data_IF_463116263055
#
_entry.id   IF_463116263055
#
_cell.length_a   1.000
_cell.length_b   1.000
_cell.length_c   1.000
_cell.angle_alpha   90.00
_cell.angle_beta   90.00
_cell.angle_gamma   90.00
#
_symmetry.space_group_name_H-M   'P 1'
#
loop_
_entity.id
_entity.type
_entity.pdbx_description
1 polymer ?
#
# COMPACT_ATOMS: atom_id res chain seq x y z
N UNK A 1 2.77 30.01 9.47
CA UNK A 1 1.41 31.61 9.19
C UNK A 1 0.17 31.03 10.20
N UNK A 2 0.24 31.01 11.41
CA UNK A 2 -1.08 30.49 11.97
C UNK A 2 -1.97 31.96 12.46
N UNK A 3 -2.83 31.98 11.67
CA UNK A 3 -3.62 33.00 12.73
C UNK A 3 -5.15 32.57 12.89
N UNK A 4 -4.50 32.76 14.15
CA UNK A 4 -5.68 32.39 15.68
C UNK A 4 -6.82 33.24 15.32
N UNK A 5 -8.18 33.21 15.04
CA UNK A 5 -9.17 34.00 15.01
C UNK A 5 -9.85 33.77 16.17
N UNK A 6 -10.31 34.75 17.32
CA UNK A 6 -10.65 35.69 18.67
C UNK A 6 -12.36 35.59 18.35
N UNK A 7 -12.58 34.54 19.37
CA UNK A 7 -14.39 34.76 19.07
C UNK A 7 -14.81 35.21 20.21
N UNK A 8 -15.49 36.60 19.87
CA UNK A 8 -16.06 38.26 21.03
C UNK A 8 -17.08 37.02 21.52
N UNK A 9 -17.13 36.72 22.95
CA UNK A 9 -18.05 36.73 23.76
C UNK A 9 -18.96 37.63 24.34
N UNK A 10 -20.18 38.48 23.62
CA UNK A 10 -21.18 39.36 23.87
C UNK A 10 -21.84 38.45 25.11
N UNK A 11 -21.72 38.99 26.41
CA UNK A 11 -22.41 38.89 27.62
C UNK A 11 -23.90 39.87 27.59
N UNK A 12 -24.96 39.03 26.64
CA UNK A 12 -26.20 40.01 27.23
C UNK A 12 -26.82 39.78 28.27
N UNK A 13 -26.97 40.89 29.63
CA UNK A 13 -27.92 40.54 30.72
C UNK A 13 -29.40 40.98 30.88
N UNK A 14 -29.81 39.52 30.72
CA UNK A 14 -31.70 39.88 30.59
C UNK A 14 -31.96 40.21 32.35
N UNK A 15 -32.35 40.89 32.71
CA UNK A 15 -32.93 40.94 34.11
C UNK A 15 -33.97 39.94 34.86
N UNK A 16 -34.05 39.05 35.58
CA UNK A 16 -34.69 38.68 36.46
C UNK A 16 -36.65 39.60 36.58
N UNK A 17 -37.28 38.96 36.08
CA UNK A 17 -38.57 38.78 36.62
C UNK A 17 -39.31 37.99 37.36
N UNK A 18 -39.29 38.16 38.68
CA UNK A 18 -40.58 36.67 39.15
C UNK A 18 -41.76 36.45 38.39
N UNK A 19 -42.38 35.54 37.99
CA UNK A 19 -43.89 35.26 37.93
C UNK A 19 -44.36 34.16 36.84
N UNK A 20 -44.68 33.23 37.61
CA UNK A 20 -45.43 32.78 36.83
C UNK A 20 -45.67 31.12 36.87
N UNK A 21 -45.37 30.23 37.30
CA UNK A 21 -45.55 28.69 36.76
C UNK A 21 -45.91 28.25 34.85
N UNK A 22 -44.81 27.56 34.79
CA UNK A 22 -45.20 26.69 33.17
C UNK A 22 -43.92 25.83 33.47
N UNK A 23 -44.35 24.94 33.01
CA UNK A 23 -43.20 23.65 32.72
C UNK A 23 -42.41 23.46 31.84
N UNK A 24 -41.27 24.48 32.11
CA UNK A 24 -40.20 24.54 31.46
C UNK A 24 -39.38 23.10 31.15
N UNK A 25 -39.45 22.14 30.44
CA UNK A 25 -38.77 21.54 29.73
C UNK A 25 -37.67 21.58 29.37
N UNK A 26 -36.85 21.40 30.08
CA UNK A 26 -35.00 21.70 29.37
C UNK A 26 -34.91 20.88 28.52
N UNK A 27 -35.34 20.59 27.36
CA UNK A 27 -34.91 20.08 26.76
C UNK A 27 -33.03 19.78 26.32
N UNK A 28 -32.61 19.13 26.67
CA UNK A 28 -31.12 18.83 26.50
C UNK A 28 -30.71 18.96 24.75
N UNK A 29 -30.02 19.57 23.91
CA UNK A 29 -29.85 19.46 22.86
C UNK A 29 -29.55 17.77 22.89
N UNK A 30 -30.22 17.26 21.33
CA UNK A 30 -30.43 16.24 21.19
C UNK A 30 -28.35 15.36 21.13
N UNK A 31 -27.99 14.21 22.30
CA UNK A 31 -26.89 13.91 22.08
C UNK A 31 -26.73 13.76 20.69
N UNK A 32 -25.67 14.10 19.46
CA UNK A 32 -25.05 13.29 18.52
C UNK A 32 -24.93 12.07 18.63
N UNK A 33 -26.23 11.29 17.81
CA UNK A 33 -26.04 9.52 18.60
C UNK A 33 -25.43 8.97 17.32
N UNK A 34 -25.18 10.09 16.00
CA UNK A 34 -24.18 9.70 15.06
C UNK A 34 -22.87 10.17 15.30
N UNK A 35 -22.01 9.31 14.72
CA UNK A 35 -20.68 9.94 14.47
C UNK A 35 -20.63 9.22 12.99
N UNK A 36 -20.33 10.67 12.44
CA UNK A 36 -19.86 10.69 11.21
C UNK A 36 -18.41 10.74 10.55
N UNK A 37 -17.63 9.76 9.90
CA UNK A 37 -16.47 9.71 8.91
C UNK A 37 -16.41 9.83 7.81
N UNK A 38 -15.47 10.75 7.39
CA UNK A 38 -15.59 11.41 6.17
C UNK A 38 -14.22 11.21 6.22
N UNK A 39 -14.03 9.87 4.99
CA UNK A 39 -12.37 9.67 4.80
C UNK A 39 -12.09 9.85 3.49
N UNK A 40 -11.05 11.05 3.29
CA UNK A 40 -10.48 10.76 1.99
C UNK A 40 -9.69 9.78 1.32
N UNK A 41 -10.16 9.09 0.55
CA UNK A 41 -9.46 8.03 -0.04
C UNK A 41 -8.04 8.09 -0.43
N UNK A 42 -7.01 7.08 -0.02
CA UNK A 42 -5.91 7.51 -0.26
C UNK A 42 -5.66 6.50 -1.85
N UNK A 43 -6.28 7.22 -2.88
CA UNK A 43 -5.19 6.52 -3.91
C UNK A 43 -4.35 5.84 -4.91
N UNK A 44 -3.18 6.78 -3.70
CA UNK A 44 -1.86 7.26 -4.17
C UNK A 44 -0.86 5.97 -3.51
N UNK A 45 -0.69 4.95 -4.42
CA UNK A 45 0.79 3.72 -4.23
C UNK A 45 2.00 4.14 -5.10
N UNK A 46 2.83 3.99 -4.65
CA UNK A 46 4.43 4.24 -5.26
C UNK A 46 4.83 2.57 -5.19
N UNK A 47 4.87 2.06 -6.39
CA UNK A 47 5.55 0.76 -6.19
C UNK A 47 6.66 0.57 -6.87
N UNK A 48 7.63 -0.21 -6.54
CA UNK A 48 8.93 -0.29 -6.27
C UNK A 48 9.23 -1.98 -6.70
N UNK A 49 9.67 -1.84 -7.68
CA UNK A 49 10.38 -3.65 -8.60
C UNK A 49 11.92 -3.63 -8.17
N UNK A 50 12.51 -4.58 -7.42
CA UNK A 50 13.67 -4.80 -7.23
C UNK A 50 13.87 -5.97 -7.64
N UNK A 51 14.60 -6.29 -9.07
CA UNK A 51 14.47 -6.97 -10.02
C UNK A 51 16.25 -7.81 -9.72
N UNK A 52 15.96 -8.54 -9.53
CA UNK A 52 17.27 -9.73 -9.83
C UNK A 52 17.54 -9.71 -10.62
N UNK A 53 18.52 -9.16 -11.24
CA UNK A 53 19.28 -8.87 -12.52
C UNK A 53 20.59 -10.09 -12.98
N UNK A 54 20.81 -11.34 -12.20
CA UNK A 54 21.78 -12.05 -11.99
C UNK A 54 21.42 -13.09 -13.19
N UNK A 55 23.31 -13.92 -13.71
CA UNK A 55 22.73 -15.06 -14.65
C UNK A 55 21.51 -15.89 -14.17
N UNK A 56 20.61 -16.18 -15.43
CA UNK A 56 19.56 -17.37 -14.61
C UNK A 56 18.63 -16.80 -14.68
N UNK A 57 18.15 -15.52 -14.55
CA UNK A 57 17.32 -14.88 -13.99
C UNK A 57 16.14 -14.51 -15.81
N UNK A 58 16.91 -14.58 -16.87
CA UNK A 58 16.60 -14.19 -17.80
C UNK A 58 14.66 -14.74 -18.36
N UNK A 59 14.51 -15.92 -18.14
CA UNK A 59 13.18 -16.55 -18.36
C UNK A 59 12.32 -16.23 -17.18
N UNK A 60 12.61 -16.12 -16.02
CA UNK A 60 11.55 -15.59 -15.04
C UNK A 60 11.44 -14.38 -15.12
N UNK A 61 12.22 -13.70 -15.29
CA UNK A 61 11.84 -12.02 -16.22
C UNK A 61 10.48 -12.05 -17.21
N UNK A 62 10.98 -12.75 -18.24
CA UNK A 62 10.62 -12.51 -19.76
C UNK A 62 9.05 -13.54 -18.99
N UNK A 63 8.68 -14.43 -18.22
CA UNK A 63 7.20 -14.36 -17.57
C UNK A 63 6.94 -13.79 -17.09
N UNK A 64 7.37 -13.02 -15.82
CA UNK A 64 6.72 -11.78 -15.09
C UNK A 64 5.97 -10.79 -15.98
N UNK A 65 7.11 -10.21 -17.12
CA UNK A 65 7.07 -9.28 -17.94
C UNK A 65 6.29 -9.54 -18.86
N UNK A 66 5.29 -10.51 -19.05
CA UNK A 66 4.40 -11.40 -19.90
C UNK A 66 3.16 -10.55 -19.44
N UNK A 67 2.89 -10.80 -17.77
CA UNK A 67 1.76 -10.26 -17.03
C UNK A 67 1.84 -8.86 -16.95
N UNK A 68 2.92 -7.76 -17.24
CA UNK A 68 2.60 -6.69 -16.89
C UNK A 68 1.43 -5.81 -17.71
N UNK A 69 0.75 -6.32 -19.02
CA UNK A 69 -0.40 -5.72 -19.23
C UNK A 69 -1.49 -5.84 -17.76
N UNK A 70 -1.94 -6.95 -17.91
CA UNK A 70 -2.47 -7.13 -16.55
C UNK A 70 -2.72 -6.55 -15.61
N UNK A 71 -1.78 -6.33 -14.36
CA UNK A 71 -1.39 -5.54 -13.96
C UNK A 71 -1.46 -4.03 -13.86
N UNK A 72 -0.96 -3.20 -14.79
CA UNK A 72 -1.02 -1.70 -15.06
C UNK A 72 -2.60 -1.70 -15.53
N UNK A 73 -3.35 -2.20 -16.62
CA UNK A 73 -4.78 -2.37 -16.45
C UNK A 73 -5.14 -2.52 -15.35
N UNK A 74 -5.35 -3.11 -14.54
CA UNK A 74 -5.46 -2.80 -13.05
C UNK A 74 -5.66 -1.85 -12.24
N UNK A 75 -4.45 -1.10 -12.54
CA UNK A 75 -4.22 0.12 -11.92
C UNK A 75 -4.97 1.48 -12.42
N UNK A 76 -4.79 1.24 -13.68
CA UNK A 76 -5.56 2.26 -14.62
C UNK A 76 -7.43 2.40 -14.35
N UNK A 77 -7.77 1.28 -14.74
CA UNK A 77 -9.08 0.78 -14.80
C UNK A 77 -9.56 1.52 -13.54
N UNK A 78 -8.86 1.29 -11.80
CA UNK A 78 -9.02 1.62 -10.36
C UNK A 78 -8.97 2.94 -10.71
N UNK A 79 -8.33 3.93 -11.55
CA UNK A 79 -7.97 5.29 -11.20
C UNK A 79 -6.88 5.47 -10.19
N UNK A 80 -5.97 4.58 -9.79
CA UNK A 80 -5.05 5.11 -8.75
C UNK A 80 -4.06 5.47 -9.12
N UNK A 81 -3.93 6.81 -8.22
CA UNK A 81 -2.38 8.00 -8.40
C UNK A 81 -1.58 6.72 -8.46
N UNK A 82 -0.91 6.11 -9.72
CA UNK A 82 0.71 5.31 -9.02
C UNK A 82 1.77 6.15 -9.32
N UNK A 83 2.79 5.29 -8.85
CA UNK A 83 4.42 5.91 -9.36
C UNK A 83 4.73 4.57 -9.24
N UNK A 84 5.10 4.00 -10.39
CA UNK A 84 6.10 3.00 -11.04
C UNK A 84 7.40 2.70 -11.29
N UNK A 85 8.78 1.98 -10.01
CA UNK A 85 9.77 2.48 -10.69
C UNK A 85 10.73 0.90 -10.27
N UNK A 86 11.72 0.60 -11.10
CA UNK A 86 12.22 -1.14 -11.33
C UNK A 86 13.85 -0.47 -10.67
N UNK A 87 14.74 -1.35 -10.25
CA UNK A 87 15.87 -1.08 -9.64
C UNK A 87 16.29 -2.47 -9.79
N UNK A 88 17.63 -2.98 -9.92
CA UNK A 88 18.21 -4.27 -9.98
C UNK A 88 18.55 -4.60 -8.48
N UNK A 89 19.21 -5.77 -8.27
CA UNK A 89 20.21 -6.40 -7.23
C UNK A 89 21.31 -6.22 -7.74
N UNK A 90 21.81 -5.64 -8.23
CA UNK A 90 23.48 -4.92 -8.71
C UNK A 90 23.90 -3.84 -8.12
N UNK A 91 24.42 -4.40 -7.38
CA UNK A 91 25.33 -3.20 -6.20
C UNK A 91 27.03 -3.29 -6.63
N UNK A 92 27.29 -3.64 -7.65
CA UNK A 92 28.39 -3.72 -8.53
C UNK A 92 28.89 -1.78 -8.71
N UNK A 93 29.85 -1.60 -8.93
CA UNK A 93 30.18 -0.55 -9.09
C UNK A 93 29.55 -0.12 -10.63
N UNK A 94 29.41 -0.74 -11.26
CA UNK A 94 28.76 -0.49 -12.82
C UNK A 94 27.80 -0.98 -13.06
N UNK A 95 27.12 -1.47 -11.48
CA UNK A 95 25.48 -1.52 -11.53
C UNK A 95 24.38 -0.99 -11.33
N UNK A 96 23.42 -0.96 -11.08
CA UNK A 96 22.77 0.53 -10.69
C UNK A 96 22.68 0.69 -9.51
N UNK A 97 22.84 0.38 -8.64
CA UNK A 97 23.04 0.49 -7.16
C UNK A 97 21.93 1.32 -6.35
N UNK A 98 20.59 1.17 -6.34
CA UNK A 98 19.31 1.74 -6.02
C UNK A 98 18.84 2.67 -7.11
N UNK A 99 19.64 3.00 -8.24
CA UNK A 99 19.65 3.90 -9.47
C UNK A 99 17.92 2.81 -10.71
N UNK A 100 17.11 4.13 -10.46
CA UNK A 100 16.21 2.93 -11.50
C UNK A 100 16.18 3.19 -12.72
N UNK A 101 15.42 2.55 -13.25
CA UNK A 101 15.76 1.85 -14.66
C UNK A 101 15.47 2.59 -15.55
N UNK A 102 16.19 2.77 -16.87
CA UNK A 102 15.38 3.25 -18.03
C UNK A 102 15.19 4.74 -18.13
N UNK A 103 14.14 5.54 -18.99
CA UNK A 103 13.45 6.92 -19.55
C UNK A 103 12.16 6.86 -19.56
N UNK A 104 11.05 7.42 -19.09
CA UNK A 104 11.28 8.05 -17.75
C UNK A 104 11.44 7.01 -16.46
N UNK A 105 12.21 7.70 -15.63
CA UNK A 105 12.79 6.59 -14.65
C UNK A 105 11.65 6.01 -13.73
N UNK A 106 10.60 6.94 -13.10
CA UNK A 106 8.75 6.67 -12.87
C UNK A 106 8.22 6.89 -14.06
N UNK A 107 7.37 5.92 -13.72
CA UNK A 107 6.17 5.86 -14.89
C UNK A 107 4.76 5.69 -13.82
N UNK A 108 4.07 7.07 -14.50
CA UNK A 108 2.69 7.37 -14.14
C UNK A 108 1.66 6.62 -14.72
N UNK A 109 0.26 6.75 -14.48
CA UNK A 109 -0.83 6.65 -15.15
C UNK A 109 -0.80 7.37 -16.86
N UNK A 110 -0.02 8.90 -16.76
CA UNK A 110 -0.09 9.74 -17.63
C UNK A 110 1.25 9.23 -18.73
N UNK A 111 1.90 8.37 -18.42
CA UNK A 111 2.90 7.70 -19.27
C UNK A 111 2.85 7.60 -20.77
N UNK A 112 3.32 8.04 -21.55
CA UNK A 112 2.88 6.94 -23.01
C UNK A 112 3.75 6.07 -23.02
N UNK A 113 2.80 5.05 -23.82
CA UNK A 113 3.62 3.56 -24.30
C UNK A 113 3.78 2.92 -22.23
N UNK A 114 3.42 3.08 -21.33
CA UNK A 114 3.27 3.12 -19.98
C UNK A 114 3.32 1.40 -20.25
N UNK A 115 3.04 0.53 -20.42
CA UNK A 115 2.75 -0.78 -20.31
C UNK A 115 4.23 -1.66 -21.22
N UNK A 116 4.76 -1.21 -22.70
CA UNK A 116 6.09 -1.17 -22.89
C UNK A 116 6.59 -0.87 -21.78
N UNK A 117 6.77 0.02 -21.31
CA UNK A 117 8.29 0.75 -20.62
C UNK A 117 7.99 0.26 -19.59
N UNK A 118 6.75 -0.46 -18.65
CA UNK A 118 7.35 -1.29 -17.22
C UNK A 118 7.84 -2.80 -17.71
N UNK A 119 6.77 -2.99 -18.99
CA UNK A 119 7.55 -4.45 -19.79
C UNK A 119 9.17 -4.74 -19.82
N UNK A 120 9.41 -3.63 -19.95
CA UNK A 120 10.94 -3.26 -19.98
C UNK A 120 11.89 -3.50 -18.87
N UNK A 121 11.09 -2.83 -17.50
CA UNK A 121 12.07 -2.65 -16.39
C UNK A 121 11.60 -3.89 -15.65
N UNK A 122 10.52 -4.75 -15.95
CA UNK A 122 10.75 -5.71 -15.31
C UNK A 122 11.43 -6.88 -15.60
N UNK A 123 11.86 -6.57 -17.15
CA UNK A 123 12.99 -7.31 -17.59
C UNK A 123 14.23 -6.79 -18.06
N UNK A 124 14.56 -6.34 -17.01
CA UNK A 124 16.32 -5.68 -17.62
C UNK A 124 17.53 -6.21 -17.69
N UNK A 125 17.41 -7.94 -18.12
CA UNK A 125 18.73 -8.56 -18.51
C UNK A 125 19.49 -9.18 -17.73
N UNK A 126 19.94 -9.84 -17.64
CA UNK A 126 20.32 -11.12 -16.44
C UNK A 126 22.18 -11.34 -16.16
N UNK A 127 22.86 -9.93 -16.91
CA UNK A 127 24.13 -9.48 -16.73
C UNK A 127 24.95 -9.07 -15.33
N UNK A 128 24.11 -9.16 -14.16
CA UNK A 128 23.81 -8.27 -12.94
C UNK A 128 24.91 -9.05 -12.31
N UNK A 129 25.37 -8.92 -10.68
CA UNK A 129 25.88 -9.64 -10.26
C UNK A 129 25.06 -10.71 -9.64
N UNK A 130 26.27 -12.17 -9.77
CA UNK A 130 25.62 -13.01 -8.72
C UNK A 130 25.74 -13.29 -7.33
N UNK A 131 26.23 -11.65 -6.91
CA UNK A 131 25.77 -11.72 -5.68
C UNK A 131 24.72 -10.38 -4.92
N UNK A 132 23.69 -10.73 -5.28
CA UNK A 132 22.74 -10.11 -5.63
C UNK A 132 22.19 -9.47 -4.10
N UNK A 133 22.15 -8.06 -4.02
CA UNK A 133 21.67 -7.11 -3.03
C UNK A 133 20.47 -6.19 -3.34
N UNK A 134 19.74 -7.14 -3.18
CA UNK A 134 18.30 -6.63 -3.33
C UNK A 134 18.11 -5.63 -2.39
N UNK A 135 18.24 -5.91 -0.71
CA UNK A 135 17.48 -5.15 0.46
C UNK A 135 18.57 -3.87 0.33
N UNK A 136 19.83 -4.25 0.10
CA UNK A 136 20.76 -2.77 0.04
C UNK A 136 20.21 -1.77 -0.88
N UNK A 137 19.94 -2.42 -2.01
CA UNK A 137 19.38 -1.66 -3.60
C UNK A 137 18.28 -0.82 -3.15
N UNK A 138 16.99 -1.60 -2.81
CA UNK A 138 15.55 -0.93 -2.11
C UNK A 138 16.28 -0.07 -0.81
N UNK A 139 16.85 -0.19 0.20
CA UNK A 139 17.65 1.12 0.63
C UNK A 139 18.17 2.30 -0.20
N UNK A 140 19.03 2.02 -0.71
CA UNK A 140 19.59 3.37 -1.45
C UNK A 140 18.51 3.63 -2.36
N UNK A 141 17.53 2.74 -3.21
CA UNK A 141 17.01 3.50 -4.00
C UNK A 141 15.65 4.19 -3.81
N UNK A 142 15.53 3.89 -2.53
CA UNK A 142 14.24 4.94 -1.17
C UNK A 142 14.77 5.69 -0.38
N UNK A 143 15.70 6.02 -0.10
CA UNK A 143 16.70 6.83 0.69
C UNK A 143 16.46 8.28 0.14
N UNK A 144 16.03 9.73 1.20
CA UNK A 144 15.52 10.75 0.40
C UNK A 144 16.91 11.41 0.11
N UNK A 145 17.24 11.81 -1.01
CA UNK A 145 18.47 12.80 -1.19
C UNK A 145 19.10 11.91 -2.13
N UNK A 146 19.23 10.00 -2.13
CA UNK A 146 19.80 9.57 -2.95
C UNK A 146 19.72 9.57 -4.40
N UNK A 147 20.32 9.23 -5.45
CA UNK A 147 20.01 9.31 -6.98
C UNK A 147 19.38 10.37 -7.37
N UNK A 148 19.14 11.55 -6.79
CA UNK A 148 17.87 12.56 -7.02
C UNK A 148 17.75 12.84 -8.35
N UNK A 149 18.27 12.47 -9.03
CA UNK A 149 18.20 13.30 -10.87
C UNK A 149 17.10 11.89 -11.49
N UNK A 150 16.97 10.88 -10.50
CA UNK A 150 16.36 9.17 -11.46
C UNK A 150 15.49 9.13 -10.37
N UNK A 151 15.61 9.28 -8.95
CA UNK A 151 14.75 8.61 -8.10
C UNK A 151 13.86 9.75 -7.16
N UNK A 152 14.27 10.97 -7.89
CA UNK A 152 13.63 12.06 -6.60
C UNK A 152 12.09 12.59 -7.07
N UNK A 153 11.55 12.36 -6.43
CA UNK A 153 9.61 12.67 -6.46
C UNK A 153 9.14 11.42 -6.40
N UNK A 154 10.07 10.04 -6.12
CA UNK A 154 8.95 8.74 -6.20
C UNK A 154 8.68 8.33 -4.71
N UNK A 155 9.12 8.87 -3.66
CA UNK A 155 8.78 8.39 -2.76
C UNK A 155 7.88 9.54 -1.80
N UNK A 156 6.13 9.75 -2.13
CA UNK A 156 5.41 10.21 -1.68
C UNK A 156 4.58 10.61 0.01
N UNK A 157 4.48 11.17 0.82
CA UNK A 157 4.62 11.02 1.80
C UNK A 157 3.03 10.83 2.18
N UNK A 158 1.82 11.16 1.00
CA UNK A 158 0.83 10.63 1.10
C UNK A 158 0.34 9.13 0.36
N UNK A 159 1.47 8.50 0.12
CA UNK A 159 0.84 7.17 -0.89
C UNK A 159 1.45 6.11 0.07
N UNK A 160 0.51 4.99 -0.53
CA UNK A 160 1.19 3.91 0.34
C UNK A 160 2.39 3.17 -0.29
N UNK A 161 3.37 2.99 0.16
CA UNK A 161 4.64 1.90 -0.58
C UNK A 161 4.72 0.59 -0.48
N UNK A 162 4.41 0.04 -1.67
CA UNK A 162 4.63 -1.55 -2.31
C UNK A 162 6.11 -1.81 -2.49
N UNK A 163 6.69 -2.87 -2.62
CA UNK A 163 7.85 -3.44 -2.96
C UNK A 163 7.55 -4.61 -3.17
N UNK A 164 7.88 -5.05 -4.09
CA UNK A 164 7.86 -6.03 -4.86
C UNK A 164 9.43 -6.68 -5.42
N UNK A 165 9.89 -7.75 -4.12
CA UNK A 165 11.27 -8.30 -4.74
C UNK A 165 10.75 -9.47 -5.71
N UNK A 166 12.16 -9.83 -6.81
CA UNK A 166 11.96 -10.88 -7.43
C UNK A 166 13.53 -11.35 -7.42
N UNK A 167 13.42 -12.38 -7.33
CA UNK A 167 15.16 -13.18 -7.33
C UNK A 167 15.21 -14.80 -7.03
N UNK A 168 15.81 -15.44 -7.66
CA UNK A 168 15.80 -17.09 -7.48
C UNK A 168 17.18 -17.54 -6.33
N UNK A 169 17.27 -16.43 -5.49
CA UNK A 169 18.02 -16.69 -4.44
C UNK A 169 17.89 -15.75 -3.50
N UNK A 170 18.49 -15.97 -2.11
CA UNK A 170 18.32 -15.55 -1.06
C UNK A 170 19.60 -13.92 -1.17
N UNK A 171 18.91 -12.92 -0.19
CA UNK A 171 19.85 -11.63 -0.22
C UNK A 171 21.05 -11.65 0.24
N UNK A 172 21.70 -11.45 -0.40
CA UNK A 172 23.44 -10.89 0.14
C UNK A 172 23.83 -9.51 0.93
N UNK A 173 22.78 -8.59 1.02
CA UNK A 173 23.03 -7.36 1.53
C UNK A 173 23.44 -7.55 2.49
N UNK A 174 24.42 -6.35 2.92
CA UNK A 174 24.93 -6.24 4.66
C UNK A 174 23.99 -5.60 5.74
N UNK A 175 24.11 -6.51 7.01
CA UNK A 175 23.09 -6.32 7.95
C UNK A 175 21.97 -7.42 7.72
N UNK A 176 20.96 -7.20 8.79
CA UNK A 176 19.98 -8.06 9.05
C UNK A 176 18.72 -7.76 8.68
N UNK A 177 17.83 -8.71 8.07
CA UNK A 177 16.53 -8.00 7.53
C UNK A 177 15.50 -6.98 8.70
N UNK A 178 15.81 -7.36 9.85
CA UNK A 178 15.24 -6.20 11.15
C UNK A 178 15.80 -5.13 10.01
N UNK A 179 17.35 -4.56 10.39
CA UNK A 179 17.45 -3.22 9.64
C UNK A 179 16.95 -2.29 8.32
N UNK A 180 16.20 -3.43 7.88
CA UNK A 180 15.69 -3.17 6.62
C UNK A 180 13.98 -3.06 6.57
N UNK A 181 13.69 -3.81 7.57
CA UNK A 181 12.19 -3.27 8.38
C UNK A 181 12.27 -2.00 9.20
N UNK A 182 13.22 -1.59 9.97
CA UNK A 182 13.28 -0.13 10.52
C UNK A 182 13.53 0.48 9.55
N UNK A 183 14.06 0.32 8.71
CA UNK A 183 14.11 1.34 7.73
C UNK A 183 12.88 1.97 7.02
N UNK A 184 12.13 1.35 6.57
CA UNK A 184 10.71 1.00 5.70
C UNK A 184 9.47 1.61 6.76
N UNK A 185 10.15 1.14 8.23
CA UNK A 185 8.76 1.64 9.35
C UNK A 185 9.40 3.35 9.53
N UNK A 186 10.41 3.78 9.46
CA UNK A 186 11.00 4.89 9.73
C UNK A 186 10.41 5.81 8.45
N UNK A 187 10.53 5.29 7.54
CA UNK A 187 10.11 5.87 5.92
C UNK A 187 8.67 6.21 5.95
N UNK A 188 8.02 5.02 6.26
CA UNK A 188 6.59 4.73 6.05
C UNK A 188 5.86 4.56 6.83
N UNK A 189 6.18 5.57 8.37
CA UNK A 189 5.22 4.95 9.26
C UNK A 189 3.67 4.99 9.05
N UNK A 190 3.13 4.33 10.01
CA UNK A 190 2.04 3.72 9.60
C UNK A 190 1.12 5.17 9.70
N UNK A 191 0.27 5.17 8.82
CA UNK A 191 -0.48 6.60 8.52
C UNK A 191 -1.53 6.64 9.75
N UNK A 192 -2.25 7.84 10.34
CA UNK A 192 -2.87 8.38 11.40
C UNK A 192 -4.02 7.77 11.84
N UNK A 193 -4.60 7.13 10.72
CA UNK A 193 -5.58 5.96 10.72
C UNK A 193 -5.71 4.71 10.53
N UNK A 194 -4.04 4.42 11.19
CA UNK A 194 -3.88 3.13 11.29
C UNK A 194 -3.29 2.12 10.32
N UNK A 195 -3.76 2.27 9.02
CA UNK A 195 -3.61 1.60 7.82
C UNK A 195 -2.18 1.57 7.78
N UNK A 196 -1.20 0.57 7.97
CA UNK A 196 0.06 0.65 7.09
C UNK A 196 0.95 0.86 6.21
N UNK A 197 1.77 1.85 6.45
CA UNK A 197 2.43 2.62 5.48
C UNK A 197 3.34 2.22 4.13
N UNK A 198 3.76 1.02 4.57
CA UNK A 198 4.05 0.01 3.22
C UNK A 198 4.14 -1.71 3.14
N UNK A 199 4.23 -2.23 2.51
CA UNK A 199 3.73 -3.44 1.90
C UNK A 199 5.12 -3.99 1.12
N UNK A 200 5.21 -5.27 1.95
CA UNK A 200 6.51 -6.35 0.74
C UNK A 200 5.69 -6.92 0.06
N UNK A 201 6.36 -7.94 -1.11
CA UNK A 201 5.93 -9.18 -1.56
C UNK A 201 7.14 -9.14 -2.30
N UNK A 202 7.19 -10.77 -2.09
CA UNK A 202 8.52 -11.99 -3.01
C UNK A 202 7.95 -12.51 -4.08
N UNK A 203 8.47 -12.45 -5.13
CA UNK A 203 7.96 -13.48 -5.96
C UNK A 203 9.39 -14.41 -6.14
N UNK A 204 9.83 -15.25 -5.82
CA UNK A 204 11.25 -16.07 -5.76
C UNK A 204 10.82 -17.50 -5.26
N UNK A 205 11.88 -18.02 -4.70
CA UNK A 205 12.13 -19.75 -4.24
C UNK A 205 12.18 -19.45 -2.76
N UNK A 206 10.59 -19.79 -2.57
CA UNK A 206 10.03 -20.01 -1.21
C UNK A 206 10.18 -21.04 -0.20
N UNK A 207 10.25 -22.23 -1.26
CA UNK A 207 10.07 -23.67 -0.66
C UNK A 207 11.13 -24.48 -1.18
N UNK A 208 11.71 -25.89 -0.49
CA UNK A 208 12.38 -26.34 -1.21
C UNK A 208 12.17 -27.28 -2.31
N UNK A 209 11.84 -27.75 -3.45
CA UNK A 209 11.24 -28.40 -4.52
C UNK A 209 12.24 -28.78 -5.55
N UNK A 210 11.64 -30.18 -6.20
CA UNK A 210 12.45 -30.20 -7.36
C UNK A 210 12.13 -29.63 -8.55
N UNK A 211 10.43 -29.04 -8.38
CA UNK A 211 10.37 -28.17 -9.96
C UNK A 211 10.95 -26.73 -9.62
N UNK A 212 11.61 -26.07 -8.45
CA UNK A 212 12.30 -25.04 -7.98
C UNK A 212 13.86 -24.90 -7.45
N UNK A 213 14.86 -25.23 -8.13
CA UNK A 213 15.94 -25.02 -7.94
C UNK A 213 16.98 -23.84 -8.25
N UNK A 214 17.64 -23.07 -7.46
CA UNK A 214 18.93 -22.38 -7.62
C UNK A 214 20.01 -22.98 -8.79
N UNK A 215 20.58 -24.53 -8.15
CA UNK A 215 21.82 -24.81 -8.66
C UNK A 215 21.48 -26.72 -8.25
N UNK A 216 21.59 -27.00 -9.57
CA UNK A 216 21.47 -28.54 -9.39
C UNK A 216 20.39 -29.21 -8.86
N UNK A 217 20.82 -29.58 -7.45
CA UNK A 217 19.81 -29.73 -6.35
C UNK A 217 19.45 -29.30 -5.06
N UNK A 218 20.22 -27.71 -5.35
CA UNK A 218 19.82 -26.84 -4.36
C UNK A 218 18.90 -26.09 -4.91
N UNK A 219 18.09 -25.38 -3.77
CA UNK A 219 17.18 -24.34 -3.94
C UNK A 219 17.76 -23.31 -2.80
N UNK A 220 18.04 -22.31 -3.36
CA UNK A 220 18.54 -20.86 -2.12
C UNK A 220 17.10 -20.22 -1.90
N UNK A 221 16.55 -20.53 -0.57
CA UNK A 221 15.34 -19.79 -0.34
C UNK A 221 15.64 -18.42 -0.38
N UNK A 222 14.99 -17.35 -0.28
CA UNK A 222 14.57 -15.99 -0.29
C UNK A 222 13.63 -15.67 1.22
N UNK A 223 14.98 -16.16 2.41
CA UNK A 223 14.67 -16.07 3.55
C UNK A 223 14.30 -14.62 4.17
N UNK A 224 15.45 -13.72 3.61
CA UNK A 224 15.37 -12.38 4.24
C UNK A 224 14.49 -11.95 3.56
N UNK A 225 13.79 -12.04 2.02
CA UNK A 225 12.92 -11.42 1.53
C UNK A 225 11.30 -11.82 1.95
N UNK A 226 11.56 -12.90 2.47
CA UNK A 226 10.06 -13.44 3.22
C UNK A 226 10.06 -12.80 4.97
N UNK A 227 11.46 -12.41 5.18
CA UNK A 227 11.14 -11.91 6.81
C UNK A 227 10.68 -10.50 6.45
N UNK A 228 10.94 -9.40 5.23
CA UNK A 228 10.12 -8.39 5.16
C UNK A 228 8.59 -8.42 5.07
N UNK A 229 8.96 -9.51 3.99
CA UNK A 229 7.28 -9.60 3.45
C UNK A 229 6.05 -9.84 4.86
N UNK A 230 7.15 -10.91 5.81
CA UNK A 230 6.16 -11.05 7.05
C UNK A 230 5.66 -10.06 7.92
N UNK A 231 6.91 -9.51 7.68
CA UNK A 231 6.65 -7.99 8.88
C UNK A 231 5.61 -7.10 8.27
N UNK A 232 5.43 -6.97 6.50
CA UNK A 232 4.21 -6.43 6.27
C UNK A 232 2.74 -7.01 6.06
N UNK A 233 2.89 -8.25 6.87
CA UNK A 233 1.87 -9.10 5.91
C UNK A 233 1.67 -9.19 4.78
N UNK A 234 2.87 -8.76 3.70
CA UNK A 234 2.53 -9.46 2.06
C UNK A 234 2.44 -10.80 1.65
N UNK A 235 2.96 -11.23 0.48
CA UNK A 235 2.33 -12.10 -0.11
C UNK A 235 3.73 -12.69 -0.69
N UNK A 236 4.25 -13.76 -0.30
CA UNK A 236 5.21 -15.07 -0.94
C UNK A 236 4.65 -15.92 -2.09
N UNK A 237 5.85 -15.28 -3.13
CA UNK A 237 4.79 -17.02 -4.42
C UNK A 237 6.13 -16.38 -4.92
N UNK A 238 6.03 -18.61 -5.84
CA UNK A 238 7.12 -19.40 -6.10
C UNK A 238 7.21 -18.51 -7.43
N UNK A 239 8.65 -18.42 -8.00
CA UNK A 239 8.98 -17.95 -9.25
C UNK A 239 8.96 -18.80 -9.97
N UNK A 240 8.62 -20.33 -9.81
CA UNK A 240 8.54 -21.37 -10.44
C UNK A 240 7.78 -21.83 -10.74
N UNK A 241 6.28 -21.73 -9.81
CA UNK A 241 4.87 -21.70 -10.88
C UNK A 241 4.88 -21.64 -12.15
N UNK A 242 4.16 -22.29 -12.64
CA UNK A 242 3.49 -21.92 -13.70
C UNK A 242 1.98 -20.96 -14.14
N UNK A 243 2.17 -20.56 -13.01
CA UNK A 243 0.79 -19.55 -13.34
C UNK A 243 1.21 -18.43 -12.68
N UNK A 244 2.08 -17.66 -12.87
CA UNK A 244 3.00 -16.09 -12.88
C UNK A 244 1.77 -15.35 -12.67
N UNK A 245 0.81 -15.57 -13.35
CA UNK A 245 -0.76 -14.77 -13.40
C UNK A 245 -1.12 -14.64 -11.66
N UNK A 246 -1.57 -15.79 -11.45
CA UNK A 246 -1.65 -16.09 -9.78
C UNK A 246 -1.10 -14.97 -8.84
N UNK A 247 0.59 -15.32 -8.91
CA UNK A 247 1.08 -14.43 -8.25
C UNK A 247 1.02 -12.83 -7.99
N UNK A 248 0.32 -12.29 -9.72
CA UNK A 248 0.35 -11.10 -9.58
C UNK A 248 -1.08 -10.68 -9.25
N UNK A 249 -2.30 -11.45 -9.55
CA UNK A 249 -3.59 -11.63 -8.62
C UNK A 249 -3.32 -11.38 -7.29
N UNK A 250 -2.26 -12.34 -6.82
CA UNK A 250 -2.58 -11.92 -5.03
C UNK A 250 -1.40 -11.19 -4.65
N UNK A 251 -0.78 -10.52 -5.16
CA UNK A 251 0.02 -9.00 -5.00
C UNK A 251 -0.69 -7.90 -5.12
N UNK A 252 -2.18 -8.00 -6.46
CA UNK A 252 -2.93 -7.13 -6.46
C UNK A 252 -4.53 -7.36 -5.64
N UNK A 253 -4.62 -8.13 -4.74
CA UNK A 253 -5.40 -8.48 -3.86
C UNK A 253 -4.84 -7.99 -2.33
N UNK A 254 -3.77 -7.69 -2.51
CA UNK A 254 -2.92 -7.75 -1.01
C UNK A 254 -2.88 -5.95 -1.01
N UNK A 255 -2.13 -5.63 -1.99
CA UNK A 255 -2.38 -3.92 -2.54
C UNK A 255 -3.72 -3.56 -2.24
N UNK A 256 -4.87 -3.84 -3.27
CA UNK A 256 -6.07 -3.81 -2.73
C UNK A 256 -6.65 -3.84 -0.96
N UNK A 257 -6.43 -4.38 -0.62
CA UNK A 257 -6.73 -4.87 0.79
C UNK A 257 -6.17 -3.57 1.71
N UNK A 258 -4.55 -3.45 1.62
CA UNK A 258 -3.85 -2.40 2.27
C UNK A 258 -4.65 -1.42 1.96
N UNK A 259 -5.11 -1.02 0.70
CA UNK A 259 -6.22 0.72 0.28
C UNK A 259 -7.38 0.35 1.01
N UNK A 260 -8.17 -0.88 0.60
CA UNK A 260 -9.73 -1.13 0.70
C UNK A 260 -9.62 -1.12 2.48
N UNK A 261 -9.11 -1.27 3.30
CA UNK A 261 -8.89 -0.98 4.96
C UNK A 261 -9.45 0.11 5.59
N UNK A 262 -10.78 0.59 5.66
CA UNK A 262 -10.34 1.74 6.50
C UNK A 262 -10.80 1.77 8.36
N UNK A 263 -9.43 2.21 9.33
CA UNK A 263 -9.93 1.82 10.18
C UNK A 263 -10.93 2.90 10.94
N UNK A 264 -11.85 2.52 11.96
CA UNK A 264 -12.63 3.59 12.79
C UNK A 264 -11.95 4.46 13.57
N UNK A 265 -12.10 5.62 13.74
CA UNK A 265 -11.44 6.72 14.41
C UNK A 265 -11.69 6.05 16.20
N UNK A 266 -13.21 5.44 15.90
CA UNK A 266 -13.98 5.13 17.17
C UNK A 266 -14.64 3.67 17.80
N UNK A 267 -14.86 2.42 17.84
CA UNK A 267 -15.33 1.53 18.48
C UNK A 267 -16.81 1.32 17.64
N UNK A 268 -17.56 1.31 16.53
CA UNK A 268 -19.01 1.33 16.76
C UNK A 268 -19.72 0.90 17.37
N UNK A 269 -20.91 0.55 17.23
CA UNK A 269 -22.18 -0.22 17.37
C UNK A 269 -22.37 -0.74 16.48
N UNK A 270 -21.83 -2.19 16.38
CA UNK A 270 -21.37 -2.94 14.97
C UNK A 270 -23.13 -2.98 13.88
N UNK A 271 -24.07 -2.92 14.66
CA UNK A 271 -25.59 -2.94 13.88
C UNK A 271 -26.13 -1.58 13.36
N UNK A 272 -25.18 -0.56 13.44
CA UNK A 272 -25.41 0.92 13.81
C UNK A 272 -24.43 1.33 12.06
N UNK A 273 -23.48 0.91 12.18
CA UNK A 273 -22.71 0.97 10.39
C UNK A 273 -23.30 1.11 9.64
N UNK A 274 -23.54 2.49 8.83
CA UNK A 274 -23.72 2.54 7.63
C UNK A 274 -22.82 3.01 6.44
N UNK A 275 -22.71 2.72 5.46
CA UNK A 275 -21.28 2.87 4.52
C UNK A 275 -22.21 3.43 3.67
N UNK A 276 -21.10 4.68 2.82
CA UNK A 276 -22.06 5.16 1.33
C UNK A 276 -20.73 5.03 1.02
N UNK A 277 -20.90 4.96 -0.52
CA UNK A 277 -19.97 5.90 -1.40
C UNK A 277 -20.41 7.04 -2.56
N UNK A 278 -20.18 7.89 -2.56
CA UNK A 278 -20.74 9.30 -3.26
C UNK A 278 -21.98 9.01 -3.19
N UNK A 279 -22.79 8.74 -1.57
CA UNK A 279 -24.12 8.93 -1.17
C UNK A 279 -25.11 7.87 -1.68
N UNK A 280 -24.47 6.95 -2.16
CA UNK A 280 -25.02 5.41 -2.46
C UNK A 280 -25.13 4.26 -1.69
N UNK A 281 -25.53 3.92 -0.82
CA UNK A 281 -25.81 2.96 0.57
C UNK A 281 -25.38 1.27 0.21
N UNK A 282 -23.72 1.47 0.68
CA UNK A 282 -22.84 -0.06 0.55
C UNK A 282 -23.60 -0.46 0.51
N UNK A 283 -23.77 -2.44 0.47
CA UNK A 283 -24.65 -3.82 1.22
C UNK A 283 -23.46 -4.03 2.06
N UNK A 284 -23.88 -4.57 3.14
CA UNK A 284 -22.54 -5.35 4.56
C UNK A 284 -23.25 -7.13 3.91
N UNK A 285 -22.14 -7.34 3.09
CA UNK A 285 -21.69 -8.29 2.27
C UNK A 285 -20.07 -8.93 2.02
N UNK A 286 -19.92 -10.17 2.46
CA UNK A 286 -18.50 -10.28 2.20
C UNK A 286 -18.12 -11.13 0.88
N UNK A 287 -19.19 -10.49 0.12
CA UNK A 287 -18.63 -10.73 -1.64
C UNK A 287 -18.56 -9.32 -2.14
N UNK A 288 -19.88 -8.62 -2.37
CA UNK A 288 -19.85 -7.48 -2.82
C UNK A 288 -20.61 -6.16 -2.30
N UNK A 289 -19.60 -6.03 -1.28
CA UNK A 289 -20.34 -4.64 -0.44
C UNK A 289 -19.02 -4.32 0.55
N UNK A 290 -19.11 -4.34 2.01
CA UNK A 290 -18.39 -4.22 2.99
C UNK A 290 -18.88 -5.13 3.95
N UNK A 291 -17.08 -5.42 5.24
CA UNK A 291 -17.21 -6.16 6.34
C UNK A 291 -16.30 -5.52 7.32
N UNK A 292 -16.99 -5.57 8.59
CA UNK A 292 -16.53 -4.91 9.68
C UNK A 292 -15.34 -6.23 10.46
N UNK A 293 -14.25 -5.76 10.78
CA UNK A 293 -13.23 -6.19 11.10
C UNK A 293 -12.95 -5.89 12.93
N UNK A 294 -13.88 -6.13 14.12
CA UNK A 294 -13.96 -5.81 15.28
C UNK A 294 -12.65 -5.68 15.49
N UNK A 295 -11.65 -6.66 15.43
CA UNK A 295 -10.03 -6.72 16.18
C UNK A 295 -9.20 -5.88 15.53
N UNK A 296 -9.82 -4.99 14.51
CA UNK A 296 -8.64 -3.93 13.97
C UNK A 296 -9.50 -2.71 14.06
N UNK A 297 -11.00 -2.74 13.83
CA UNK A 297 -11.69 -1.75 14.67
C UNK A 297 -11.83 -1.30 12.63
N UNK A 298 -11.99 -1.88 11.81
CA UNK A 298 -11.89 -1.39 10.48
C UNK A 298 -12.81 -2.07 9.58
N UNK A 299 -13.17 -1.40 8.40
CA UNK A 299 -13.97 -1.97 7.60
C UNK A 299 -13.30 -2.16 5.77
N UNK A 300 -13.67 -3.14 5.65
CA UNK A 300 -13.28 -3.60 4.22
C UNK A 300 -13.89 -3.81 3.38
N UNK A 301 -13.83 -3.39 2.17
CA UNK A 301 -14.76 -3.25 0.98
C UNK A 301 -14.51 -4.41 -0.18
N UNK A 302 -15.41 -4.67 -0.79
CA UNK A 302 -15.81 -6.07 -1.63
C UNK A 302 -16.14 -6.04 -2.90
N UNK A 303 -16.21 -7.22 -4.13
CA UNK A 303 -16.50 -6.47 -5.41
C UNK A 303 -16.48 -5.53 -6.14
N UNK A 304 -17.70 -5.35 -6.68
CA UNK A 304 -17.66 -4.10 -7.46
C UNK A 304 -18.40 -2.79 -6.14
N UNK A 305 -18.09 -2.86 -4.82
CA UNK A 305 -18.21 -1.46 -3.82
C UNK A 305 -16.79 -1.21 -3.77
N UNK A 306 -15.36 -1.44 -4.09
CA UNK A 306 -14.45 -1.07 -3.93
C UNK A 306 -14.39 0.43 -4.34
N UNK A 307 -14.45 0.97 -3.11
CA UNK A 307 -14.32 2.57 -3.91
C UNK A 307 -12.95 3.29 -5.02
N UNK A 308 -13.32 3.62 -5.99
CA UNK A 308 -12.74 4.00 -6.70
C UNK A 308 -11.92 5.36 -6.27
N UNK A 309 -10.75 6.02 -7.18
CA UNK A 309 -10.00 7.10 -6.77
C UNK A 309 -10.77 8.40 -6.46
N UNK A 310 -11.99 8.63 -7.34
CA UNK A 310 -12.81 9.81 -7.25
C UNK A 310 -13.76 9.93 -6.42
N UNK A 311 -14.74 8.87 -5.58
CA UNK A 311 -15.57 8.31 -5.02
C UNK A 311 -15.37 8.86 -3.83
N UNK A 312 -16.03 9.58 -3.12
CA UNK A 312 -16.41 9.86 -1.75
C UNK A 312 -16.53 8.93 -0.79
N UNK A 313 -16.08 8.06 0.30
CA UNK A 313 -16.46 7.02 1.35
C UNK A 313 -16.80 7.94 2.54
N UNK A 314 -18.30 7.30 3.18
CA UNK A 314 -18.29 8.03 4.59
C UNK A 314 -19.20 6.99 5.30
N UNK A 315 -18.82 6.60 6.59
CA UNK A 315 -18.85 5.73 7.32
C UNK A 315 -19.61 6.10 8.42
N UNK A 316 -20.91 6.38 8.66
CA UNK A 316 -21.90 6.73 9.57
C UNK A 316 -22.01 5.42 11.06
N UNK A 317 -21.96 5.83 12.09
CA UNK A 317 -22.21 4.71 12.95
C UNK A 317 -22.06 5.18 14.31
N UNK A 318 -23.27 4.33 15.25
CA UNK A 318 -22.98 4.95 16.80
C UNK A 318 -21.77 4.49 17.41
N UNK A 319 -20.76 5.53 18.46
CA UNK A 319 -19.73 5.01 19.16
C UNK A 319 -20.59 3.93 20.49
N UNK A 320 -19.38 3.06 20.43
CA UNK A 320 -19.73 2.04 21.67
C UNK A 320 -19.50 2.62 22.77
N UNK A 321 -18.77 3.95 23.07
CA UNK A 321 -18.53 4.48 24.50
C UNK A 321 -18.77 5.94 23.90
N UNK A 322 -19.06 6.68 24.99
CA UNK A 322 -18.86 8.18 25.00
C UNK A 322 -17.49 8.79 24.82
N UNK A 323 -17.36 9.74 24.59
CA UNK A 323 -15.79 10.41 24.26
C UNK A 323 -15.75 10.93 25.91
#
# INVERSE_FOLDING_TARGET
>A
MIRHSWALLILVGIGCTKGGGGSNNFSLAPEQTGFAQELEYNNKIDVLWVIDNSPGMGDYQVKIAEQADSLINFFVERGFDFQMAATTTDMRSSGERGKFLGIPSILTPQTPGLVDLFRARIAPGNSGSGTERGLEAMKLALTPGQHTSTNGGFVRSDAALVIVFVSSEDDWSVGNSIDYIDFLNNLKPIFEFGAQGWLANYIGIIEDSTECRTLGEFSDLGYRYMDIVGASNGVNQSICSSELRTALENIRERISGMIMEYKLAREPVAETIVVTIDGVVVPNDAVNGWTYHPDRMLIRFHGSWIPKANETVKIDYQPLRAK
#
